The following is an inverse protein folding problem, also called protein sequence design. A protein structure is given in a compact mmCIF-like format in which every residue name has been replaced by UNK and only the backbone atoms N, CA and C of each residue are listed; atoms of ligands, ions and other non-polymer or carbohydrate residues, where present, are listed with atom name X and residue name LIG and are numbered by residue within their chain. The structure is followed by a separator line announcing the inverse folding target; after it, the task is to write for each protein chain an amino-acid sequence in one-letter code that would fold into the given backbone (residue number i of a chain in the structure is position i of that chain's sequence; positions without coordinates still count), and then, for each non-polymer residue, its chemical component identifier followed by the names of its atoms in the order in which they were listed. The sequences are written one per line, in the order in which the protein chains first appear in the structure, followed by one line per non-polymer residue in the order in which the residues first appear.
data_IF_596575487642
#
_entry.id   IF_596575487642
#
_cell.length_a   1.000
_cell.length_b   1.000
_cell.length_c   1.000
_cell.angle_alpha   90.00
_cell.angle_beta   90.00
_cell.angle_gamma   90.00
#
_symmetry.space_group_name_H-M   'P 1'
#
loop_
_entity.id
_entity.type
_entity.pdbx_description
1 polymer ?
#
# COMPACT_ATOMS: atom_id res chain seq x y z
N UNK A 1 20.03 -14.31 -5.14
CA UNK A 1 20.37 -12.63 -4.26
C UNK A 1 20.66 -13.39 -2.88
N UNK A 2 21.23 -12.27 -1.62
CA UNK A 2 21.50 -12.84 -0.34
C UNK A 2 20.83 -12.28 0.54
N UNK A 3 20.17 -12.87 1.93
CA UNK A 3 19.07 -12.35 2.70
C UNK A 3 19.06 -11.44 2.91
N UNK A 4 20.23 -10.43 3.22
CA UNK A 4 20.12 -9.37 3.58
C UNK A 4 19.88 -8.39 2.51
N UNK A 5 20.52 -8.27 1.68
CA UNK A 5 19.88 -7.49 0.38
C UNK A 5 18.31 -7.55 0.03
N UNK A 6 17.77 -9.12 -0.01
CA UNK A 6 16.57 -9.25 -0.03
C UNK A 6 15.40 -8.52 0.98
N UNK A 7 16.19 -8.49 2.41
CA UNK A 7 15.66 -7.83 3.16
C UNK A 7 15.78 -6.25 3.45
N UNK A 8 16.65 -5.93 3.05
CA UNK A 8 16.66 -4.45 2.43
C UNK A 8 16.11 -3.77 1.53
N UNK A 9 15.53 -4.54 0.28
CA UNK A 9 14.95 -4.41 -1.04
C UNK A 9 13.77 -4.14 -0.69
N UNK A 10 13.11 -5.43 0.17
CA UNK A 10 12.14 -5.47 0.61
C UNK A 10 11.13 -4.36 1.50
N UNK A 11 11.93 -3.88 2.45
CA UNK A 11 11.71 -2.81 3.44
C UNK A 11 11.99 -1.43 2.52
N UNK A 12 13.05 -1.28 1.30
CA UNK A 12 12.78 0.03 0.72
C UNK A 12 11.90 1.10 0.17
N UNK A 13 10.88 1.18 0.99
CA UNK A 13 9.80 2.17 0.84
C UNK A 13 9.79 3.04 0.07
N UNK A 14 11.24 3.53 -0.47
CA UNK A 14 11.23 5.06 -1.32
C UNK A 14 10.96 4.90 -2.35
N UNK A 15 10.86 3.69 -3.52
CA UNK A 15 10.33 3.64 -4.73
C UNK A 15 9.60 2.45 -5.12
N UNK A 16 8.30 2.54 -5.26
CA UNK A 16 7.39 1.32 -5.37
C UNK A 16 7.50 0.04 -6.86
N UNK A 17 8.31 0.91 -7.93
CA UNK A 17 8.41 0.24 -9.57
C UNK A 17 9.89 -0.86 -8.85
N UNK A 18 11.00 -0.45 -7.56
CA UNK A 18 11.72 -1.15 -7.45
C UNK A 18 11.45 -2.12 -6.58
N UNK A 19 10.37 -2.14 -6.32
CA UNK A 19 9.60 -3.05 -5.48
C UNK A 19 8.58 -4.48 -6.62
N UNK A 20 8.02 -3.62 -7.30
CA UNK A 20 7.25 -4.39 -8.23
C UNK A 20 8.09 -5.31 -9.40
N UNK A 21 9.45 -4.70 -9.79
CA UNK A 21 10.74 -5.48 -10.57
C UNK A 21 11.26 -6.61 -9.49
N UNK A 22 11.19 -6.22 -8.28
CA UNK A 22 11.94 -7.09 -7.17
C UNK A 22 10.64 -8.58 -7.45
N UNK A 23 9.33 -8.37 -7.24
CA UNK A 23 8.57 -9.20 -7.68
C UNK A 23 8.39 -10.08 -8.45
N UNK A 24 8.59 -9.53 -9.92
CA UNK A 24 8.88 -10.22 -11.04
C UNK A 24 9.91 -11.35 -10.84
N UNK A 25 11.26 -10.42 -10.27
CA UNK A 25 12.56 -11.66 -9.95
C UNK A 25 12.21 -12.68 -8.86
N UNK A 26 11.61 -12.11 -7.90
CA UNK A 26 11.52 -13.79 -7.18
C UNK A 26 10.20 -14.41 -7.86
N UNK A 27 9.30 -13.86 -8.26
CA UNK A 27 8.61 -14.59 -9.43
C UNK A 27 9.29 -15.97 -9.94
N UNK A 28 10.25 -15.18 -10.23
CA UNK A 28 11.34 -16.54 -11.50
C UNK A 28 11.91 -17.26 -10.61
N UNK A 29 12.26 -17.45 -9.14
CA UNK A 29 13.28 -17.92 -8.54
C UNK A 29 12.85 -18.68 -7.70
N UNK A 30 11.80 -19.04 -7.74
CA UNK A 30 10.64 -20.28 -7.57
C UNK A 30 11.23 -20.98 -5.89
N UNK A 31 11.84 -19.89 -5.40
CA UNK A 31 12.69 -21.19 -3.71
C UNK A 31 11.43 -20.22 -2.54
N UNK A 32 11.74 -21.26 -1.69
CA UNK A 32 11.13 -20.99 -0.41
C UNK A 32 11.46 -19.74 -0.05
N UNK A 33 12.36 -19.06 0.55
CA UNK A 33 12.71 -17.74 0.41
C UNK A 33 12.33 -16.79 -0.45
N UNK A 34 11.90 -16.73 -1.56
CA UNK A 34 11.12 -15.87 -2.64
C UNK A 34 9.67 -16.27 -2.15
N UNK A 35 9.14 -16.96 -1.69
CA UNK A 35 7.60 -17.13 -1.21
C UNK A 35 7.04 -16.45 -0.41
N UNK A 36 8.34 -16.28 1.02
CA UNK A 36 7.76 -15.62 1.91
C UNK A 36 8.33 -14.43 1.98
N UNK A 37 9.25 -13.55 0.59
CA UNK A 37 9.49 -12.67 0.65
C UNK A 37 8.08 -11.73 -0.12
N UNK A 38 7.57 -12.86 -0.66
CA UNK A 38 6.23 -12.50 -1.11
C UNK A 38 4.92 -12.05 -0.84
N UNK A 39 5.15 -13.37 0.38
CA UNK A 39 3.95 -13.24 1.61
C UNK A 39 3.86 -11.93 2.07
N UNK A 40 5.28 -11.37 2.68
CA UNK A 40 5.71 -10.32 3.48
C UNK A 40 4.87 -8.83 2.64
N UNK A 41 5.33 -8.56 1.37
CA UNK A 41 5.10 -7.59 0.27
C UNK A 41 3.75 -7.95 0.22
N UNK A 42 2.91 -9.03 -0.31
CA UNK A 42 1.71 -9.36 -0.13
C UNK A 42 0.44 -8.83 1.46
N UNK A 43 1.39 -8.82 2.73
CA UNK A 43 0.75 -8.64 3.72
C UNK A 43 1.07 -7.31 4.16
N UNK A 44 2.46 -6.84 4.18
CA UNK A 44 2.43 -5.55 5.01
C UNK A 44 2.81 -4.07 3.94
N UNK A 45 3.27 -4.63 2.36
CA UNK A 45 3.15 -3.22 2.01
C UNK A 45 2.26 -2.22 1.79
N UNK A 46 2.49 -0.93 1.57
CA UNK A 46 1.48 -0.07 1.86
C UNK A 46 0.63 0.13 0.71
N UNK A 47 1.68 -0.02 -0.75
CA UNK A 47 0.95 0.10 -1.95
C UNK A 47 0.53 -1.06 -2.75
N UNK A 48 -0.89 -0.65 -2.71
CA UNK A 48 -1.64 -1.65 -3.66
C UNK A 48 -1.75 -2.08 -4.49
N UNK A 49 -1.03 -1.92 -5.63
CA UNK A 49 -0.20 -2.49 -7.05
C UNK A 49 1.12 -3.87 -6.19
N UNK A 50 1.67 -3.13 -5.37
CA UNK A 50 2.80 -4.05 -4.84
C UNK A 50 2.29 -5.29 -4.17
N UNK A 51 1.17 -5.06 -3.42
CA UNK A 51 0.37 -6.19 -2.54
C UNK A 51 -0.43 -6.67 -3.60
N UNK A 52 -0.75 -6.57 -4.93
CA UNK A 52 -1.77 -7.39 -5.48
C UNK A 52 -0.69 -7.91 -7.14
N UNK A 53 0.37 -7.88 -7.36
CA UNK A 53 1.42 -8.06 -7.92
C UNK A 53 1.98 -9.49 -7.15
N UNK A 54 2.46 -8.68 -5.89
CA UNK A 54 2.94 -10.04 -4.80
C UNK A 54 1.82 -11.36 -4.77
N UNK A 55 0.43 -10.83 -4.72
CA UNK A 55 -0.40 -12.19 -4.72
C UNK A 55 -0.87 -12.73 -5.56
N UNK A 56 -0.50 -11.94 -6.97
CA UNK A 56 -0.95 -12.76 -8.65
C UNK A 56 0.34 -13.68 -8.80
N UNK A 57 0.96 -13.47 -7.85
CA UNK A 57 2.95 -14.33 -8.13
C UNK A 57 3.28 -15.08 -7.13
N UNK A 58 2.15 -15.17 -6.03
CA UNK A 58 1.33 -16.24 -5.41
C UNK A 58 0.75 -17.02 -5.76
N UNK A 59 -0.51 -16.50 -5.91
CA UNK A 59 -1.58 -17.28 -6.37
C UNK A 59 -1.00 -18.44 -7.66
N UNK A 60 -0.25 -17.85 -8.28
CA UNK A 60 0.11 -18.97 -10.09
C UNK A 60 1.09 -19.67 -9.45
N UNK A 61 1.51 -19.51 -8.38
CA UNK A 61 2.94 -20.59 -7.31
C UNK A 61 1.78 -22.04 -6.60
N UNK A 62 0.77 -21.88 -6.93
CA UNK A 62 -0.81 -21.94 -6.07
C UNK A 62 -0.69 -21.89 -4.24
N UNK A 63 0.04 -21.01 -4.26
CA UNK A 63 0.24 -20.38 -2.48
C UNK A 63 -1.31 -19.82 -2.33
N UNK A 64 -2.24 -20.28 -1.34
CA UNK A 64 -3.45 -20.00 -0.56
C UNK A 64 -3.30 -18.84 -0.09
N UNK A 65 -3.53 -17.53 -0.38
CA UNK A 65 -3.17 -16.15 0.15
C UNK A 65 -4.87 -15.51 -0.11
N UNK A 66 -4.67 -14.80 0.97
CA UNK A 66 -6.43 -14.18 0.50
C UNK A 66 -5.71 -12.68 0.13
N UNK A 67 -6.76 -12.52 -0.78
CA UNK A 67 -6.74 -11.10 -2.32
C UNK A 67 -6.54 -10.11 -1.75
N UNK A 68 -5.29 -9.56 -1.63
CA UNK A 68 -5.63 -8.04 -1.33
C UNK A 68 -6.40 -7.03 -1.63
N UNK A 69 -7.65 -6.48 -0.80
CA UNK A 69 -8.77 -5.89 -1.38
C UNK A 69 -7.74 -4.31 -1.48
N UNK A 70 -8.02 -3.79 -2.38
CA UNK A 70 -8.22 -2.45 -2.97
C UNK A 70 -9.12 -1.07 -1.29
N UNK A 71 -7.85 -1.13 -0.16
CA UNK A 71 -7.99 -0.14 0.78
C UNK A 71 -8.19 0.80 -0.11
N UNK A 72 -9.30 1.65 -0.44
CA UNK A 72 -9.70 2.71 -0.84
C UNK A 72 -9.03 3.99 -0.50
N UNK A 73 -7.66 4.30 -1.08
CA UNK A 73 -7.30 5.28 -0.48
C UNK A 73 -7.92 6.58 -0.29
N UNK A 74 -9.12 6.97 -1.64
CA UNK A 74 -9.93 7.47 -1.54
C UNK A 74 -11.23 8.02 -0.26
N UNK A 75 -10.92 6.84 0.59
CA UNK A 75 -11.65 6.73 1.54
C UNK A 75 -10.85 7.32 2.71
N UNK A 76 -9.83 6.87 3.05
CA UNK A 76 -8.65 7.43 4.03
C UNK A 76 -8.54 8.77 3.51
N UNK A 77 -8.16 9.43 2.45
CA UNK A 77 -8.27 10.78 2.27
C UNK A 77 -9.41 11.79 1.85
N UNK A 78 -10.80 11.37 1.73
CA UNK A 78 -11.94 11.73 2.23
C UNK A 78 -12.14 12.10 3.57
N UNK A 79 -11.87 10.71 4.30
CA UNK A 79 -11.74 11.03 5.84
C UNK A 79 -10.87 11.77 6.83
N UNK A 80 -9.43 12.34 5.87
CA UNK A 80 -9.10 13.04 6.31
C UNK A 80 -9.23 14.98 5.73
N UNK A 81 -10.09 14.46 4.73
CA UNK A 81 -10.59 16.29 3.61
C UNK A 81 -11.77 16.16 4.53
N UNK A 82 -12.61 15.81 5.07
CA UNK A 82 -13.70 16.04 5.42
C UNK A 82 -13.92 16.74 6.94
N UNK A 83 -12.45 15.93 7.80
CA UNK A 83 -12.15 16.88 8.95
C UNK A 83 -11.35 18.08 8.93
N UNK A 84 -10.37 18.32 7.61
CA UNK A 84 -9.76 19.43 7.29
C UNK A 84 -11.15 20.60 6.51
N UNK A 85 -12.50 19.79 6.12
CA UNK A 85 -13.43 21.19 5.54
C UNK A 85 -14.59 21.75 7.28
N UNK A 86 -14.38 20.49 7.84
CA UNK A 86 -15.17 20.65 8.99
C UNK A 86 -14.69 21.72 10.10
N UNK A 87 -13.65 22.00 9.87
CA UNK A 87 -12.89 23.44 10.68
C UNK A 87 -13.17 24.65 9.94
N UNK A 88 -13.11 24.38 8.52
CA UNK A 88 -13.21 25.47 7.43
C UNK A 88 -14.98 25.94 7.72
N UNK A 89 -15.74 25.12 7.76
CA UNK A 89 -17.15 25.70 7.97
C UNK A 89 -17.35 26.52 8.86
N UNK A 90 -16.66 25.77 10.43
CA UNK A 90 -16.88 26.04 11.24
C UNK A 90 -16.39 27.44 11.64
N UNK A 91 -15.23 27.49 10.89
CA UNK A 91 -14.29 29.12 10.95
C UNK A 91 -15.42 30.03 9.87
N UNK A 92 -15.71 29.79 8.53
CA UNK A 92 -16.83 30.35 8.16
C UNK A 92 -17.88 31.01 8.63
N UNK A 93 -18.73 29.98 9.41
CA UNK A 93 -19.75 30.10 10.15
C UNK A 93 -19.93 31.07 10.83
N UNK A 94 -18.74 31.14 11.89
CA UNK A 94 -18.34 32.13 12.83
C UNK A 94 -18.12 33.63 12.64
N UNK A 95 -17.84 33.84 11.22
CA UNK A 95 -17.17 34.64 10.37
C UNK A 95 -18.57 35.28 9.87
N UNK A 96 -19.27 34.68 9.28
CA UNK A 96 -20.31 35.18 8.73
C UNK A 96 -21.93 35.49 9.76
N UNK A 97 -21.74 34.82 11.22
CA UNK A 97 -22.40 35.15 11.98
C UNK A 97 -22.00 36.46 12.75
N UNK A 98 -20.92 36.76 12.86
CA UNK A 98 -20.15 37.95 12.79
C UNK A 98 -20.76 39.20 12.18
N UNK A 99 -20.59 39.37 10.96
CA UNK A 99 -21.07 40.20 9.58
C UNK A 99 -22.52 40.20 9.37
N UNK A 100 -23.15 39.31 10.15
CA UNK A 100 -24.63 39.48 9.88
C UNK A 100 -25.60 40.41 11.18
N UNK A 101 -26.14 41.78 10.51
CA UNK A 101 -26.64 42.94 11.79
C UNK A 101 -27.54 42.76 12.49
#
# INVERSE_FOLDING_TARGET
MTDEELTRLVHDKSDYRKRLDLIARLQQEQSARSTEALVTLAKEDFVFAVRHAAWEALSERGVALKEPRLRSRFADWLERAMDRTARVIRFLGDFYWKWIP
#
